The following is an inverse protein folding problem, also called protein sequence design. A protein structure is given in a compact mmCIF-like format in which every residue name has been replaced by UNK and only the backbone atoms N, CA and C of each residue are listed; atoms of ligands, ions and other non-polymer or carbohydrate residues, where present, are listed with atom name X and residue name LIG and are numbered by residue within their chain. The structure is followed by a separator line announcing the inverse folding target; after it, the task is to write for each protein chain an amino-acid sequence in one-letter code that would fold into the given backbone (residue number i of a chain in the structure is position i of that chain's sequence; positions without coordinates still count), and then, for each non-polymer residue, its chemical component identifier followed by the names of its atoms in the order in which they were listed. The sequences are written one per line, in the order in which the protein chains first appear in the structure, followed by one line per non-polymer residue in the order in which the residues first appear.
data_IF_483318594344
#
_entry.id   IF_483318594344
#
_cell.length_a   1.000
_cell.length_b   1.000
_cell.length_c   1.000
_cell.angle_alpha   90.00
_cell.angle_beta   90.00
_cell.angle_gamma   90.00
#
_symmetry.space_group_name_H-M   'P 1'
#
loop_
_entity.id
_entity.type
_entity.pdbx_description
1 polymer ?
#
# COMPACT_ATOMS: atom_id res chain seq x y z
N UNK A 1 -1.51 24.35 -21.75
CA UNK A 1 -2.34 23.00 -21.87
C UNK A 1 -2.57 22.64 -22.45
N UNK A 2 -1.94 22.96 -24.03
CA UNK A 2 -1.82 22.00 -25.04
C UNK A 2 -0.68 21.08 -25.42
N UNK A 3 0.44 21.52 -24.79
CA UNK A 3 1.70 20.55 -24.36
C UNK A 3 1.37 19.52 -23.19
N UNK A 4 0.71 19.52 -22.10
CA UNK A 4 0.42 18.65 -21.40
C UNK A 4 -0.64 17.55 -21.70
N UNK A 5 -1.70 18.26 -22.51
CA UNK A 5 -2.81 17.35 -23.30
C UNK A 5 -2.03 16.34 -24.10
N UNK A 6 -1.22 16.85 -24.79
CA UNK A 6 -0.19 15.97 -26.18
C UNK A 6 0.71 15.18 -25.21
N UNK A 7 1.10 15.72 -24.16
CA UNK A 7 2.48 14.40 -23.22
C UNK A 7 1.27 13.16 -22.62
N UNK A 8 -0.15 13.88 -22.20
CA UNK A 8 -1.33 12.80 -21.76
C UNK A 8 -1.33 11.69 -23.12
N UNK A 9 -1.46 12.50 -24.24
CA UNK A 9 -2.24 11.38 -25.11
C UNK A 9 -1.03 10.48 -25.17
N UNK A 10 0.20 11.15 -25.85
CA UNK A 10 1.58 10.48 -26.09
C UNK A 10 1.90 9.57 -24.83
N UNK A 11 1.32 9.47 -23.42
CA UNK A 11 1.71 8.41 -22.53
C UNK A 11 0.62 7.39 -22.39
N UNK A 12 -0.73 7.61 -22.89
CA UNK A 12 -1.38 6.48 -22.62
C UNK A 12 -1.30 5.69 -24.25
N UNK A 13 -1.05 6.52 -25.35
CA UNK A 13 -0.96 5.80 -26.60
C UNK A 13 0.20 4.67 -26.33
N UNK A 14 1.63 5.16 -25.89
CA UNK A 14 2.57 4.53 -25.75
C UNK A 14 2.56 3.56 -24.56
N UNK A 15 1.65 3.67 -23.32
CA UNK A 15 1.70 2.48 -22.53
C UNK A 15 0.18 1.55 -22.63
N UNK A 16 -0.54 1.79 -23.40
CA UNK A 16 -1.64 1.11 -24.24
C UNK A 16 -1.25 0.00 -25.21
N UNK A 17 -0.04 0.97 -26.01
CA UNK A 17 0.60 0.44 -27.08
C UNK A 17 1.68 -1.15 -26.44
N UNK A 18 2.57 -0.40 -25.73
CA UNK A 18 3.03 -1.55 -25.00
C UNK A 18 2.13 -2.67 -23.90
N UNK A 19 1.52 -2.20 -23.58
CA UNK A 19 0.40 -3.65 -23.00
C UNK A 19 -0.03 -4.01 -24.19
N UNK A 20 -0.21 -3.85 -25.21
CA UNK A 20 -0.93 -4.49 -26.48
C UNK A 20 -0.41 -5.06 -27.41
N UNK A 21 1.31 -4.73 -27.67
CA UNK A 21 2.56 -5.18 -27.92
C UNK A 21 3.12 -6.57 -26.85
N UNK A 22 3.05 -6.25 -25.98
CA UNK A 22 3.71 -7.27 -24.86
C UNK A 22 2.55 -8.48 -24.79
N UNK A 23 1.01 -8.29 -25.02
CA UNK A 23 0.56 -9.33 -24.90
C UNK A 23 0.10 -10.29 -25.89
N UNK A 24 0.24 -9.78 -27.18
CA UNK A 24 0.57 -10.26 -28.56
C UNK A 24 1.94 -10.92 -28.54
N UNK A 25 3.01 -10.19 -28.28
CA UNK A 25 4.49 -11.00 -28.56
C UNK A 25 4.51 -11.81 -27.49
N UNK A 26 3.95 -11.88 -26.68
CA UNK A 26 3.78 -12.86 -25.02
C UNK A 26 3.03 -14.15 -25.72
N UNK A 27 1.93 -13.93 -26.56
CA UNK A 27 0.94 -15.07 -26.86
C UNK A 27 1.82 -15.80 -27.63
N UNK A 28 2.47 -14.92 -28.94
CA UNK A 28 2.72 -15.67 -29.91
C UNK A 28 4.14 -16.31 -29.71
N UNK A 29 4.86 -15.44 -29.27
CA UNK A 29 6.35 -16.75 -28.67
C UNK A 29 5.83 -17.76 -27.71
N UNK A 30 4.62 -18.39 -27.27
CA UNK A 30 4.40 -19.53 -26.39
C UNK A 30 3.76 -19.97 -27.64
N UNK A 31 3.45 -19.74 -28.55
CA UNK A 31 2.77 -20.65 -29.66
C UNK A 31 3.59 -20.79 -30.60
N UNK A 32 4.85 -20.34 -30.78
CA UNK A 32 6.23 -20.53 -31.70
C UNK A 32 6.58 -21.84 -31.03
N UNK A 33 6.76 -21.23 -29.72
CA UNK A 33 7.85 -22.43 -29.42
C UNK A 33 7.17 -23.68 -28.54
N UNK A 34 5.70 -24.01 -28.61
CA UNK A 34 4.91 -24.92 -27.88
C UNK A 34 3.86 -24.90 -29.62
N UNK A 35 3.55 -25.23 -30.33
CA UNK A 35 2.89 -25.20 -31.25
C UNK A 35 1.66 -26.23 -31.24
N UNK A 36 0.33 -25.80 -30.73
CA UNK A 36 -0.78 -26.19 -30.60
C UNK A 36 -1.66 -26.86 -31.71
N UNK A 37 -1.54 -26.17 -32.97
CA UNK A 37 -2.91 -25.64 -33.74
C UNK A 37 -1.78 -26.83 -35.27
N UNK A 38 -2.16 -27.67 -35.77
CA UNK A 38 -1.50 -28.48 -36.91
C UNK A 38 -0.43 -29.76 -36.58
N UNK A 39 -0.52 -29.99 -34.95
CA UNK A 39 -0.14 -30.84 -34.36
C UNK A 39 -0.98 -32.03 -33.94
N UNK A 40 -0.70 -33.37 -34.39
CA UNK A 40 -2.26 -34.17 -33.48
C UNK A 40 -1.89 -35.27 -32.99
N UNK A 41 -2.58 -36.16 -31.81
CA UNK A 41 -2.44 -36.94 -30.84
C UNK A 41 -1.13 -36.49 -29.11
N UNK A 42 -0.67 -37.24 -28.94
CA UNK A 42 -0.47 -36.75 -27.33
C UNK A 42 0.48 -35.40 -27.39
N UNK A 43 1.36 -35.29 -27.87
CA UNK A 43 2.48 -34.04 -28.51
C UNK A 43 1.22 -32.79 -28.73
N UNK A 44 -0.15 -32.68 -28.99
CA UNK A 44 -0.87 -31.41 -28.85
C UNK A 44 -1.22 -30.90 -27.59
N UNK A 45 -1.24 -32.42 -27.09
CA UNK A 45 -1.96 -32.43 -25.38
C UNK A 45 -0.71 -31.42 -24.73
N UNK A 46 0.29 -31.96 -24.77
CA UNK A 46 1.44 -31.63 -23.89
C UNK A 46 1.75 -30.54 -24.03
N UNK A 47 1.66 -29.78 -25.53
CA UNK A 47 2.08 -28.32 -25.73
C UNK A 47 1.38 -27.77 -25.26
N UNK A 48 -0.15 -28.15 -25.33
CA UNK A 48 -1.39 -26.87 -24.22
C UNK A 48 -1.25 -26.89 -23.21
N UNK A 49 -0.33 -28.09 -22.66
CA UNK A 49 -0.31 -27.83 -21.02
C UNK A 49 1.01 -27.20 -20.55
N UNK A 50 1.74 -27.31 -21.19
CA UNK A 50 3.35 -26.61 -21.50
C UNK A 50 2.72 -24.37 -21.62
N UNK A 51 1.83 -24.92 -22.46
CA UNK A 51 1.34 -23.55 -22.83
C UNK A 51 0.69 -22.85 -21.54
N UNK A 52 -0.09 -23.57 -21.25
CA UNK A 52 -1.34 -23.56 -19.69
C UNK A 52 -0.44 -22.72 -18.67
N UNK A 53 0.87 -23.92 -18.09
CA UNK A 53 1.76 -23.23 -17.19
C UNK A 53 2.68 -21.97 -17.56
N UNK A 54 3.16 -21.63 -18.64
CA UNK A 54 4.13 -20.38 -18.95
C UNK A 54 3.38 -19.19 -19.26
N UNK A 55 2.16 -19.54 -20.10
CA UNK A 55 1.77 -18.23 -20.12
C UNK A 55 1.24 -16.88 -18.91
N UNK A 56 1.29 -17.72 -17.57
CA UNK A 56 0.83 -16.86 -16.23
C UNK A 56 2.24 -15.93 -15.62
N UNK A 57 2.88 -16.71 -15.89
CA UNK A 57 4.49 -16.19 -15.60
C UNK A 57 5.18 -15.08 -16.48
N UNK A 58 4.52 -15.54 -17.78
CA UNK A 58 5.12 -14.66 -18.69
C UNK A 58 4.11 -13.03 -18.49
N UNK A 59 3.03 -13.41 -18.11
CA UNK A 59 1.82 -11.90 -17.66
C UNK A 59 2.45 -11.45 -16.48
N UNK A 60 2.68 -12.08 -15.51
CA UNK A 60 3.24 -11.89 -14.10
C UNK A 60 4.48 -11.48 -14.11
N UNK A 61 5.44 -11.91 -14.90
CA UNK A 61 6.97 -12.00 -14.63
C UNK A 61 7.35 -10.15 -15.05
N UNK A 62 6.56 -9.50 -15.58
CA UNK A 62 7.27 -8.30 -15.94
C UNK A 62 6.98 -7.23 -14.51
N UNK A 63 5.94 -7.72 -14.01
CA UNK A 63 5.26 -7.24 -12.11
C UNK A 63 6.11 -7.60 -11.26
N UNK A 64 6.62 -8.94 -11.30
CA UNK A 64 7.13 -9.54 -10.51
C UNK A 64 8.96 -8.93 -10.61
N UNK A 65 9.53 -8.78 -11.68
CA UNK A 65 10.76 -7.85 -11.72
C UNK A 65 10.56 -6.56 -10.75
N UNK A 66 9.73 -5.63 -11.17
CA UNK A 66 9.61 -4.47 -10.77
C UNK A 66 9.65 -4.47 -9.55
N UNK A 67 8.20 -5.15 -8.36
CA UNK A 67 8.42 -5.75 -7.37
C UNK A 67 9.91 -6.72 -6.78
N UNK A 68 10.57 -7.23 -7.62
CA UNK A 68 11.63 -7.28 -6.97
C UNK A 68 12.63 -6.74 -6.79
N UNK A 69 12.71 -5.62 -7.58
CA UNK A 69 14.15 -4.64 -7.29
C UNK A 69 13.47 -3.38 -7.20
N UNK A 70 12.44 -2.95 -6.98
CA UNK A 70 11.79 -2.06 -6.31
C UNK A 70 11.63 -1.98 -4.46
N UNK A 71 11.16 -3.12 -4.25
CA UNK A 71 10.51 -4.01 -3.41
C UNK A 71 11.43 -4.77 -2.01
N UNK A 72 11.31 -5.85 -3.03
CA UNK A 72 12.64 -6.92 -2.55
C UNK A 72 13.93 -6.61 -2.27
N UNK A 73 14.61 -6.34 -3.04
CA UNK A 73 15.94 -5.40 -3.30
C UNK A 73 16.14 -4.68 -2.16
N UNK A 74 15.61 -3.74 -1.96
CA UNK A 74 16.21 -2.56 -0.89
C UNK A 74 15.82 -3.08 0.61
N UNK A 75 14.53 -4.31 1.11
CA UNK A 75 14.52 -5.04 2.16
C UNK A 75 15.61 -6.10 2.56
N UNK A 76 15.91 -6.59 1.64
CA UNK A 76 17.30 -7.68 1.67
C UNK A 76 18.48 -6.57 1.67
N UNK A 77 19.08 -5.74 1.24
CA UNK A 77 19.84 -4.72 1.44
C UNK A 77 19.84 -4.30 2.88
N UNK A 78 18.37 -3.80 3.25
CA UNK A 78 18.20 -2.98 4.48
C UNK A 78 18.84 -4.04 5.78
N UNK A 79 18.30 -5.20 5.32
CA UNK A 79 18.43 -6.54 6.15
C UNK A 79 19.87 -6.83 6.59
N UNK A 80 20.83 -6.57 5.24
CA UNK A 80 21.92 -6.78 5.43
C UNK A 80 23.01 -5.92 5.82
N UNK A 81 22.48 -4.60 5.70
CA UNK A 81 22.87 -3.62 6.43
C UNK A 81 22.50 -3.30 7.99
N UNK A 82 21.93 -3.61 8.42
CA UNK A 82 21.20 -4.17 9.74
C UNK A 82 22.26 -4.61 10.84
N UNK A 83 23.38 -5.66 10.21
CA UNK A 83 24.69 -6.32 10.47
C UNK A 83 25.70 -5.43 10.27
N UNK A 84 26.04 -4.72 9.30
CA UNK A 84 26.97 -3.73 9.11
C UNK A 84 27.12 -2.65 10.27
N UNK A 85 28.22 -1.62 10.55
CA UNK A 85 28.10 -0.52 11.21
C UNK A 85 27.59 0.72 10.86
N UNK A 86 27.16 1.89 11.46
CA UNK A 86 26.81 3.16 10.88
C UNK A 86 27.24 3.38 9.48
N UNK A 87 28.33 3.15 9.00
CA UNK A 87 28.87 3.62 7.67
C UNK A 87 28.47 2.22 6.63
N UNK A 88 27.97 1.13 7.20
CA UNK A 88 27.30 0.06 6.25
C UNK A 88 28.79 -1.06 5.86
N UNK A 89 30.01 -0.41 6.00
CA UNK A 89 31.68 -0.78 5.21
C UNK A 89 31.94 -2.45 6.54
N UNK A 90 31.60 -2.03 7.87
CA UNK A 90 32.00 -3.20 9.00
C UNK A 90 30.82 -4.27 9.33
N UNK A 91 31.23 -5.62 8.81
CA UNK A 91 30.36 -6.08 9.55
C UNK A 91 30.60 -6.06 11.26
N UNK A 92 29.10 -6.41 11.59
CA UNK A 92 29.59 -6.02 13.02
C UNK A 92 28.48 -6.85 14.15
N UNK A 93 27.93 -8.03 13.09
CA UNK A 93 27.26 -9.37 13.50
C UNK A 93 25.54 -8.82 13.90
N UNK A 94 25.63 -9.36 15.39
CA UNK A 94 23.92 -8.77 15.77
C UNK A 94 24.66 -7.38 16.81
N UNK A 95 25.77 -6.93 17.31
CA UNK A 95 26.14 -5.84 18.00
C UNK A 95 24.55 -4.67 18.00
N UNK A 96 24.40 -4.20 16.17
CA UNK A 96 23.26 -3.52 16.30
C UNK A 96 21.80 -3.88 17.09
N UNK A 97 21.34 -5.11 17.20
CA UNK A 97 20.47 -5.79 17.77
C UNK A 97 20.58 -5.62 18.92
N UNK A 98 21.41 -6.24 19.65
CA UNK A 98 21.77 -5.96 21.30
C UNK A 98 21.44 -4.38 21.47
N UNK A 99 22.33 -3.56 20.92
CA UNK A 99 21.88 -2.21 21.51
C UNK A 99 20.63 -1.55 21.47
N UNK A 100 20.10 -1.71 20.21
CA UNK A 100 18.40 -1.57 20.48
C UNK A 100 17.09 -2.31 21.27
N UNK A 101 17.54 -3.18 21.50
CA UNK A 101 16.90 -4.30 22.50
C UNK A 101 17.58 -4.18 23.99
N UNK A 102 18.57 -3.45 23.88
CA UNK A 102 18.56 -2.48 25.70
C UNK A 102 18.57 -1.72 25.89
N UNK A 103 17.93 -0.67 24.67
CA UNK A 103 17.33 0.40 24.43
C UNK A 103 16.17 0.69 25.19
N UNK A 104 15.79 1.72 25.98
CA UNK A 104 14.56 1.74 26.34
C UNK A 104 13.54 2.53 25.49
N UNK A 105 13.96 3.41 24.91
CA UNK A 105 12.75 4.08 23.92
C UNK A 105 12.50 3.38 22.84
N UNK A 106 13.56 2.54 22.44
CA UNK A 106 13.48 1.62 21.04
C UNK A 106 12.12 0.35 21.93
N UNK A 107 12.26 0.02 22.98
CA UNK A 107 11.41 -1.12 23.42
C UNK A 107 10.03 -0.49 23.48
N UNK A 108 9.52 0.90 24.00
CA UNK A 108 8.86 1.46 24.21
C UNK A 108 7.93 1.48 23.06
N UNK A 109 8.93 1.89 21.99
CA UNK A 109 8.55 2.60 20.92
C UNK A 109 7.45 1.25 19.95
N UNK A 110 8.43 0.24 19.86
CA UNK A 110 7.85 -0.62 19.52
C UNK A 110 6.65 -1.60 20.14
N UNK A 111 6.37 -1.64 21.70
CA UNK A 111 5.31 -2.09 22.67
C UNK A 111 4.58 -1.25 21.73
N UNK A 112 4.34 -0.24 21.89
CA UNK A 112 3.42 0.96 21.31
C UNK A 112 2.64 1.18 20.21
N UNK A 113 3.49 0.33 19.15
CA UNK A 113 3.16 0.60 17.43
C UNK A 113 2.78 -1.20 17.30
N UNK A 114 2.74 -2.39 18.56
CA UNK A 114 2.16 -3.64 18.55
C UNK A 114 0.89 -3.02 19.33
N UNK A 115 0.54 -2.41 20.23
CA UNK A 115 -0.33 -2.10 20.85
C UNK A 115 -1.28 -1.58 19.79
N UNK A 116 -0.76 -0.42 19.02
CA UNK A 116 -1.06 0.44 18.23
C UNK A 116 -1.60 -0.22 17.09
N UNK A 117 -0.91 -1.70 16.54
CA UNK A 117 -1.78 -2.31 15.20
C UNK A 117 -2.76 -3.37 15.81
N UNK A 118 -2.69 -3.53 16.62
CA UNK A 118 -3.37 -4.20 17.59
C UNK A 118 -5.53 -3.93 17.25
N UNK A 119 -4.83 -2.70 18.50
CA UNK A 119 -6.24 -2.21 18.86
C UNK A 119 -6.95 -1.21 17.91
N UNK A 120 -6.50 -0.75 17.32
CA UNK A 120 -6.72 0.77 16.23
C UNK A 120 -7.40 -0.23 15.38
N UNK A 121 -6.62 -1.28 14.84
CA UNK A 121 -7.46 -1.70 13.42
C UNK A 121 -8.56 -2.65 13.99
N UNK A 122 -8.72 -3.34 15.28
CA UNK A 122 -9.46 -4.28 15.32
C UNK A 122 -10.58 -3.13 16.35
N UNK A 123 -10.65 -2.24 16.85
CA UNK A 123 -11.88 -1.07 17.08
C UNK A 123 -12.25 -0.82 15.99
N UNK A 124 -11.68 0.05 14.86
CA UNK A 124 -12.30 0.62 13.57
C UNK A 124 -12.87 -0.53 12.90
N UNK A 125 -12.34 -1.83 13.04
CA UNK A 125 -13.46 -2.73 11.98
C UNK A 125 -14.62 -3.21 12.82
N UNK A 126 -14.53 -3.34 14.81
CA UNK A 126 -15.77 -3.92 14.67
C UNK A 126 -17.06 -2.31 15.04
N UNK A 127 -16.27 -1.33 15.16
CA UNK A 127 -17.32 0.00 14.92
C UNK A 127 -17.64 -0.03 13.75
N UNK A 128 -17.35 -0.11 12.59
CA UNK A 128 -17.01 0.18 11.02
C UNK A 128 -18.33 -1.36 10.68
N UNK A 129 -17.84 -2.28 11.16
CA UNK A 129 -18.81 -3.54 11.23
C UNK A 129 -20.44 -3.13 11.90
N UNK A 130 -20.64 -2.82 13.07
CA UNK A 130 -21.66 -2.19 13.81
C UNK A 130 -22.35 -1.17 12.66
N UNK A 131 -21.92 0.15 12.24
CA UNK A 131 -21.87 1.06 11.59
C UNK A 131 -22.99 0.45 10.40
N UNK A 132 -22.28 -0.58 9.23
CA UNK A 132 -22.60 -1.34 8.23
C UNK A 132 -23.89 -1.97 8.41
N UNK A 133 -24.31 -2.63 9.53
CA UNK A 133 -25.22 -3.36 10.30
C UNK A 133 -26.51 -2.74 9.94
N UNK A 134 -26.18 -1.38 10.84
CA UNK A 134 -27.63 -0.35 11.62
C UNK A 134 -27.69 0.22 9.82
N UNK A 135 -27.04 0.55 8.66
CA UNK A 135 -27.50 1.41 8.24
C UNK A 135 -27.94 0.76 7.13
N UNK A 136 -27.85 -0.93 6.97
CA UNK A 136 -28.24 -1.31 5.90
C UNK A 136 -29.59 -1.65 6.23
N UNK A 137 -30.17 -1.40 7.88
CA UNK A 137 -31.62 -1.51 8.09
C UNK A 137 -32.21 0.02 7.90
N UNK A 138 -31.69 1.18 7.39
CA UNK A 138 -32.26 2.74 7.51
C UNK A 138 -32.31 3.26 5.45
N UNK A 139 -33.96 3.62 5.73
CA UNK A 139 -34.14 3.30 3.91
C UNK A 139 -33.38 5.02 3.25
N UNK A 140 -32.33 5.97 3.81
CA UNK A 140 -30.96 6.70 3.36
C UNK A 140 -30.12 5.91 3.71
N UNK A 141 -29.54 4.61 3.82
CA UNK A 141 -28.57 3.96 4.20
C UNK A 141 -27.25 4.52 3.24
N UNK A 142 -27.59 4.78 2.16
CA UNK A 142 -26.62 4.83 0.81
C UNK A 142 -25.99 6.05 1.40
N UNK A 143 -26.74 7.53 1.77
CA UNK A 143 -25.88 8.26 2.52
C UNK A 143 -25.55 8.71 3.56
N UNK A 144 -25.76 7.81 4.26
CA UNK A 144 -25.23 7.38 5.75
C UNK A 144 -23.88 6.83 5.35
N UNK A 145 -23.79 6.15 4.24
CA UNK A 145 -22.55 5.38 4.17
C UNK A 145 -20.97 6.13 3.72
N UNK A 146 -21.74 6.87 2.55
CA UNK A 146 -21.31 7.56 1.95
C UNK A 146 -20.52 8.60 2.63
N UNK A 147 -21.18 9.40 3.84
CA UNK A 147 -20.48 10.75 5.02
C UNK A 147 -19.67 9.92 5.61
N UNK A 148 -20.19 8.81 6.39
CA UNK A 148 -19.20 7.79 6.86
C UNK A 148 -17.89 7.19 6.29
N UNK A 149 -17.75 7.29 4.84
CA UNK A 149 -16.46 7.03 4.25
C UNK A 149 -15.78 8.23 4.10
N UNK A 150 -16.72 8.98 3.94
CA UNK A 150 -16.12 10.63 3.01
C UNK A 150 -14.80 10.89 3.78
N UNK A 151 -13.98 10.63 4.91
CA UNK A 151 -12.81 11.31 5.09
C UNK A 151 -11.57 10.09 4.79
N UNK A 152 -12.10 9.26 4.43
CA UNK A 152 -11.07 8.41 3.63
C UNK A 152 -10.66 9.22 2.12
N UNK A 153 -10.90 9.84 1.66
CA UNK A 153 -11.22 11.10 0.78
C UNK A 153 -9.63 12.03 1.22
N UNK A 154 -9.82 12.11 2.23
CA UNK A 154 -9.61 13.37 3.13
C UNK A 154 -7.68 12.68 3.07
N UNK A 155 -6.58 13.56 2.95
CA UNK A 155 -4.92 13.16 2.66
C UNK A 155 -4.61 12.81 4.21
N UNK A 156 -3.97 12.02 4.77
CA UNK A 156 -3.51 12.08 5.65
C UNK A 156 -2.62 13.11 6.14
N UNK A 157 -2.24 14.51 5.72
CA UNK A 157 -1.46 15.45 6.03
C UNK A 157 -2.76 16.78 6.17
N UNK A 158 -3.69 16.82 5.50
CA UNK A 158 -4.91 17.43 6.32
C UNK A 158 -5.67 17.04 7.11
N UNK A 159 -5.90 16.05 7.14
CA UNK A 159 -5.90 14.73 8.70
C UNK A 159 -4.95 15.20 10.07
N UNK A 160 -4.13 15.51 9.80
CA UNK A 160 -2.98 15.43 10.95
C UNK A 160 -3.72 17.20 11.02
N UNK A 161 -3.49 18.49 10.00
CA UNK A 161 -4.14 19.86 10.31
C UNK A 161 -5.32 19.95 11.40
N UNK A 162 -6.47 19.27 10.84
CA UNK A 162 -7.44 19.23 11.44
C UNK A 162 -7.49 18.82 13.02
N UNK A 163 -6.59 17.60 12.98
CA UNK A 163 -6.73 16.76 13.96
C UNK A 163 -5.75 17.73 15.26
N UNK A 164 -4.72 18.46 14.38
CA UNK A 164 -4.22 19.65 15.69
C UNK A 164 -4.78 20.27 15.96
N UNK A 165 -5.60 21.18 15.12
CA UNK A 165 -6.82 22.23 15.15
C UNK A 165 -7.68 21.51 16.41
N UNK A 166 -8.08 20.79 16.30
CA UNK A 166 -8.87 19.89 17.01
C UNK A 166 -8.57 19.94 18.37
N UNK A 167 -7.20 19.60 19.13
CA UNK A 167 -6.30 19.20 19.96
C UNK A 167 -5.45 20.87 20.80
N UNK A 168 -5.79 21.73 19.74
CA UNK A 168 -4.95 22.85 19.86
C UNK A 168 -4.98 23.56 21.12
N UNK A 169 -4.02 23.47 22.16
CA UNK A 169 -3.88 24.11 23.33
C UNK A 169 -3.52 25.69 23.48
N UNK A 170 -3.77 26.53 23.73
CA UNK A 170 -3.12 27.51 24.35
C UNK A 170 -3.19 28.08 25.38
N UNK A 171 -1.56 28.78 26.19
CA UNK A 171 -1.16 29.06 27.27
C UNK A 171 -2.73 30.05 27.65
N UNK A 172 -2.51 30.16 29.54
CA UNK A 172 -3.42 30.89 29.97
C UNK A 172 -3.59 32.39 29.55
N UNK A 173 -4.76 32.74 29.57
CA UNK A 173 -4.62 34.29 28.87
C UNK A 173 -4.85 34.45 27.19
N UNK A 174 -4.73 33.28 26.39
CA UNK A 174 -4.79 33.22 24.82
C UNK A 174 -6.30 32.87 25.05
N UNK A 175 -6.98 33.26 23.87
CA UNK A 175 -8.24 32.61 23.14
C UNK A 175 -8.06 31.56 22.75
N UNK A 176 -8.53 30.10 22.77
CA UNK A 176 -8.29 29.11 22.84
C UNK A 176 -9.20 29.30 21.02
N UNK A 177 -8.38 28.48 20.08
CA UNK A 177 -8.88 28.34 18.65
C UNK A 177 -9.16 27.03 19.06
N UNK A 178 -8.63 25.65 19.84
CA UNK A 178 -9.12 24.47 19.57
C UNK A 178 -10.24 24.23 20.11
N UNK A 179 -11.20 22.94 18.98
CA UNK A 179 -12.63 22.84 19.43
C UNK A 179 -12.78 22.27 20.40
N UNK A 180 -12.19 21.46 21.11
CA UNK A 180 -12.36 21.08 22.32
C UNK A 180 -11.88 21.84 23.57
N UNK A 181 -10.85 22.92 23.47
CA UNK A 181 -10.92 23.63 24.81
C UNK A 181 -11.57 24.58 24.78
N UNK A 182 -12.22 24.98 23.70
CA UNK A 182 -13.55 25.90 23.01
C UNK A 182 -14.60 25.07 23.96
N UNK A 183 -15.18 23.59 24.11
CA UNK A 183 -15.84 22.83 24.30
C UNK A 183 -15.76 23.59 25.93
N UNK A 184 -14.85 23.26 26.65
CA UNK A 184 -14.24 22.97 28.24
C UNK A 184 -14.30 24.16 28.52
N UNK A 185 -14.27 25.79 28.05
CA UNK A 185 -14.38 26.51 28.32
C UNK A 185 -15.51 27.02 28.28
N UNK A 186 -16.53 26.48 27.49
CA UNK A 186 -18.08 26.88 27.43
C UNK A 186 -18.57 26.43 29.05
N UNK A 187 -18.17 24.88 29.03
CA UNK A 187 -18.87 24.31 29.97
C UNK A 187 -18.26 24.84 31.06
N UNK A 188 -17.31 25.13 31.47
CA UNK A 188 -16.19 25.43 32.43
C UNK A 188 -15.17 24.72 32.79
#
# INVERSE_FOLDING_TARGET
MAAQIFSAIFVIVVGVGGCVAYFWGANKLVDIIFPSRGVAGAAAIDNLRRQGMIRPWLFVGPAMIILAIYLIYPVVETLRLSFHDRGGENFVGFANYEWAFGDREFRNAIFNNIIWLAVVPAACTFLGLIIAVLTDKIWWGTIAKSLIFLPLAISFVGASVIWKFIYEYRGAGQTQIGLLNAIIQYFG
#
